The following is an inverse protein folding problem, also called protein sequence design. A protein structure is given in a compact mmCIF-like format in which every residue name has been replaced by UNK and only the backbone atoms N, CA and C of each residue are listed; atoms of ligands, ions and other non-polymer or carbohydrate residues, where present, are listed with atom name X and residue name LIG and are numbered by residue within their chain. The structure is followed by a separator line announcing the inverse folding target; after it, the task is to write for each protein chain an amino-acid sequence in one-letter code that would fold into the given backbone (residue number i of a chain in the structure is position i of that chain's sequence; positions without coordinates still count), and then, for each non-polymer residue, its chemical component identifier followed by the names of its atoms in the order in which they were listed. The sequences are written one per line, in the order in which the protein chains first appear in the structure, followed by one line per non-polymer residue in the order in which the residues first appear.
data_IF_691465746581
#
_entry.id   IF_691465746581
#
_cell.length_a   1.000
_cell.length_b   1.000
_cell.length_c   1.000
_cell.angle_alpha   90.00
_cell.angle_beta   90.00
_cell.angle_gamma   90.00
#
_symmetry.space_group_name_H-M   'P 1'
#
loop_
_entity.id
_entity.type
_entity.pdbx_description
1 polymer ?
#
# COMPACT_ATOMS: atom_id res chain seq x y z
N UNK A 1 12.40 11.39 -0.60
CA UNK A 1 11.25 10.12 -1.99
C UNK A 1 11.31 10.56 -3.52
N UNK A 2 11.40 9.76 -3.84
CA UNK A 2 11.77 10.00 -5.35
C UNK A 2 10.56 10.53 -6.28
N UNK A 3 10.82 11.28 -7.00
CA UNK A 3 9.25 11.88 -7.99
C UNK A 3 8.74 10.57 -8.24
N UNK A 4 8.88 9.66 -8.84
CA UNK A 4 8.36 8.62 -9.21
C UNK A 4 7.53 7.91 -7.90
N UNK A 5 8.00 7.72 -7.06
CA UNK A 5 6.90 7.07 -5.14
C UNK A 5 6.04 8.23 -5.02
N UNK A 6 6.03 9.40 -5.41
CA UNK A 6 5.19 10.28 -4.97
C UNK A 6 4.02 10.03 -6.25
N UNK A 7 4.19 10.08 -7.34
CA UNK A 7 2.97 9.99 -8.16
C UNK A 7 2.73 8.14 -8.23
N UNK A 8 2.88 7.29 -7.66
CA UNK A 8 2.72 6.23 -7.34
C UNK A 8 1.60 6.35 -6.22
N UNK A 9 2.17 7.24 -4.84
CA UNK A 9 1.19 7.54 -4.15
C UNK A 9 0.07 7.87 -3.96
N UNK A 10 -0.17 8.83 -5.16
CA UNK A 10 -0.99 9.98 -5.85
C UNK A 10 -1.69 9.23 -6.21
N UNK A 11 -1.54 8.12 -7.13
CA UNK A 11 -2.25 7.38 -8.11
C UNK A 11 -2.91 6.33 -7.39
N UNK A 12 -2.33 5.84 -5.99
CA UNK A 12 -2.39 4.81 -4.80
C UNK A 12 -3.85 6.03 -4.43
N UNK A 13 -3.80 6.73 -3.59
CA UNK A 13 -4.85 7.86 -2.85
C UNK A 13 -6.05 7.82 -4.01
N UNK A 14 -5.94 8.29 -5.49
CA UNK A 14 -7.00 8.40 -6.15
C UNK A 14 -7.67 6.73 -6.26
N UNK A 15 -7.06 5.66 -6.36
CA UNK A 15 -7.84 4.91 -6.90
C UNK A 15 -8.20 4.25 -5.21
N UNK A 16 -7.80 4.10 -4.28
CA UNK A 16 -8.53 4.31 -2.80
C UNK A 16 -9.90 5.13 -3.02
N UNK A 17 -9.39 6.48 -3.09
CA UNK A 17 -10.72 7.09 -3.24
C UNK A 17 -11.72 6.82 -4.61
N UNK A 18 -11.46 6.20 -5.88
CA UNK A 18 -12.01 5.86 -6.46
C UNK A 18 -13.29 4.37 -5.77
N UNK A 19 -12.71 3.43 -5.67
CA UNK A 19 -12.73 2.42 -4.96
C UNK A 19 -13.85 2.39 -3.68
N UNK A 20 -13.37 3.49 -3.02
CA UNK A 20 -14.31 3.56 -1.67
C UNK A 20 -15.59 4.57 -2.27
N UNK A 21 -15.47 5.71 -3.09
CA UNK A 21 -16.96 5.79 -3.05
C UNK A 21 -17.82 5.45 -3.85
N UNK A 22 -17.65 4.06 -4.90
CA UNK A 22 -18.97 3.94 -5.53
C UNK A 22 -19.71 3.33 -4.69
N UNK A 23 -19.76 3.03 -3.21
CA UNK A 23 -20.73 2.35 -2.47
C UNK A 23 -21.25 3.74 -1.86
N UNK A 24 -20.71 5.03 -1.90
CA UNK A 24 -21.36 5.71 -1.02
C UNK A 24 -22.42 6.55 -2.06
N UNK A 25 -21.84 6.37 -3.35
CA UNK A 25 -22.75 7.30 -4.26
C UNK A 25 -23.47 6.30 -4.36
N UNK A 26 -23.33 4.95 -4.39
CA UNK A 26 -25.08 4.00 -4.45
C UNK A 26 -26.00 4.53 -3.86
N UNK A 27 -25.34 4.59 -2.26
CA UNK A 27 -26.19 4.83 -0.84
C UNK A 27 -26.92 6.36 -0.90
N UNK A 28 -26.68 7.17 -1.78
CA UNK A 28 -26.96 8.33 -2.00
C UNK A 28 -26.55 9.41 -0.82
N UNK A 29 -25.41 8.99 -0.33
CA UNK A 29 -24.56 9.87 0.71
C UNK A 29 -23.39 10.33 -0.08
N UNK A 30 -24.01 11.65 -0.48
CA UNK A 30 -22.54 12.91 -1.12
C UNK A 30 -21.93 13.43 -0.41
N UNK A 31 -22.36 13.70 0.80
CA UNK A 31 -22.06 14.61 1.86
C UNK A 31 -20.90 13.53 2.69
N UNK A 32 -20.41 12.44 2.13
CA UNK A 32 -19.57 11.80 2.45
C UNK A 32 -18.03 12.12 1.52
N UNK A 33 -18.63 12.12 0.77
CA UNK A 33 -17.61 11.93 -0.58
C UNK A 33 -16.33 13.13 0.21
N UNK A 34 -16.39 13.86 1.13
CA UNK A 34 -14.92 14.47 1.29
C UNK A 34 -14.42 13.90 2.59
N UNK A 35 -14.58 13.34 3.09
CA UNK A 35 -14.10 12.33 4.22
C UNK A 35 -13.66 11.26 4.02
N UNK A 36 -14.60 10.77 2.91
CA UNK A 36 -13.65 9.38 1.92
C UNK A 36 -12.32 10.49 1.17
N UNK A 37 -12.42 11.31 0.67
CA UNK A 37 -11.28 11.44 -0.09
C UNK A 37 -10.21 11.91 1.41
N UNK A 38 -10.20 12.52 2.42
CA UNK A 38 -9.23 12.49 3.41
C UNK A 38 -8.90 11.21 3.80
N UNK A 39 -9.51 10.55 4.35
CA UNK A 39 -9.52 9.12 5.11
C UNK A 39 -8.55 8.28 4.03
N UNK A 40 -8.88 8.09 2.57
CA UNK A 40 -8.05 7.67 1.39
C UNK A 40 -6.33 7.97 1.47
N UNK A 41 -6.12 9.51 1.59
CA UNK A 41 -5.20 10.37 2.02
C UNK A 41 -4.08 9.72 3.46
N UNK A 42 -5.09 9.87 4.31
CA UNK A 42 -4.52 9.34 5.68
C UNK A 42 -3.95 7.82 5.44
N UNK A 43 -5.04 6.73 5.32
CA UNK A 43 -4.68 5.43 5.19
C UNK A 43 -3.19 5.19 4.37
N UNK A 44 -3.20 5.68 3.25
CA UNK A 44 -2.25 5.62 2.36
C UNK A 44 -0.78 6.40 2.84
N UNK A 45 -0.64 7.48 3.43
CA UNK A 45 0.22 8.33 3.91
C UNK A 45 1.16 7.21 5.33
N UNK A 46 -0.34 6.94 5.86
CA UNK A 46 0.15 6.29 7.58
C UNK A 46 0.95 5.19 7.26
N UNK A 47 0.29 4.19 6.19
CA UNK A 47 1.17 2.89 5.52
C UNK A 47 2.27 2.77 4.76
N UNK A 48 2.30 3.72 4.51
CA UNK A 48 3.62 4.08 3.26
C UNK A 48 4.69 4.52 4.67
N UNK A 49 4.55 5.55 5.82
CA UNK A 49 5.19 5.98 6.75
C UNK A 49 5.61 5.37 7.30
N UNK A 50 4.61 4.46 7.89
CA UNK A 50 4.79 3.21 9.10
C UNK A 50 6.14 2.40 8.29
N UNK A 51 5.22 1.99 7.15
CA UNK A 51 6.62 1.07 6.55
C UNK A 51 8.14 1.60 6.02
N UNK A 52 8.24 2.75 6.18
CA UNK A 52 9.45 3.66 5.80
C UNK A 52 10.31 3.93 7.13
N UNK A 53 9.43 3.93 8.59
CA UNK A 53 10.08 4.05 9.11
C UNK A 53 10.57 2.58 10.35
N UNK A 54 9.33 1.65 9.94
CA UNK A 54 10.17 0.38 10.27
C UNK A 54 11.82 -0.20 9.05
N UNK A 55 12.04 -0.05 8.13
CA UNK A 55 12.90 -0.04 7.65
C UNK A 55 13.94 1.01 8.43
N UNK A 56 13.28 2.04 8.31
CA UNK A 56 14.47 2.47 8.78
C UNK A 56 15.09 2.00 10.37
N UNK A 57 14.79 1.09 10.77
CA UNK A 57 15.11 0.65 11.96
C UNK A 57 15.93 -0.56 11.55
N UNK A 58 15.68 -1.41 11.22
CA UNK A 58 16.65 -2.00 10.31
C UNK A 58 17.81 -1.75 9.03
N UNK A 59 17.63 -0.46 9.37
CA UNK A 59 18.84 0.01 7.97
C UNK A 59 18.75 -0.23 6.67
N UNK A 60 17.36 -0.40 6.56
CA UNK A 60 17.12 -0.69 4.76
C UNK A 60 16.48 0.53 4.26
N UNK A 61 16.10 0.77 3.31
CA UNK A 61 15.09 1.62 2.31
C UNK A 61 14.18 0.51 1.59
N UNK A 62 12.99 1.35 1.72
CA UNK A 62 12.10 0.75 0.83
C UNK A 62 11.72 1.66 0.14
N UNK A 63 11.32 1.14 -1.22
CA UNK A 63 10.72 1.60 -2.35
C UNK A 63 9.19 1.26 -2.64
N UNK A 64 7.81 2.08 -2.88
CA UNK A 64 6.76 1.44 -3.10
C UNK A 64 6.77 1.77 -4.52
N UNK A 65 5.38 0.57 -5.03
CA UNK A 65 5.66 0.62 -6.64
C UNK A 65 4.11 0.06 -6.41
N UNK A 66 3.44 0.40 -7.96
CA UNK A 66 1.85 -0.02 -7.95
C UNK A 66 1.96 -1.55 -8.37
N UNK A 67 1.65 -2.37 -7.92
CA UNK A 67 1.72 -3.84 -8.40
C UNK A 67 1.30 -4.00 -9.81
N UNK A 68 2.44 -4.50 -10.59
CA UNK A 68 2.50 -4.78 -11.92
C UNK A 68 2.47 -6.35 -12.12
N UNK A 69 2.67 -6.96 -13.36
CA UNK A 69 2.40 -8.42 -13.24
C UNK A 69 2.67 -8.76 -15.07
N UNK A 70 3.53 -8.94 -14.93
CA UNK A 70 4.43 -9.51 -16.10
C UNK A 70 4.06 -11.17 -16.63
N UNK A 71 4.36 -12.06 -15.98
CA UNK A 71 3.43 -13.02 -16.21
C UNK A 71 1.85 -13.68 -16.21
N UNK A 72 1.30 -14.55 -17.19
CA UNK A 72 0.14 -15.04 -17.30
C UNK A 72 0.00 -16.45 -17.39
N UNK A 73 -0.78 -17.11 -16.33
CA UNK A 73 -0.79 -18.26 -16.63
C UNK A 73 0.38 -19.27 -16.09
N UNK A 74 0.47 -20.29 -16.26
CA UNK A 74 1.35 -21.27 -15.54
C UNK A 74 2.53 -21.82 -16.05
N UNK A 75 2.48 -21.44 -17.68
CA UNK A 75 3.30 -21.71 -17.95
C UNK A 75 4.82 -20.38 -18.96
N UNK A 76 5.90 -20.88 -18.72
CA UNK A 76 6.74 -20.04 -18.46
C UNK A 76 7.33 -18.54 -19.81
N UNK A 77 6.54 -19.13 -20.60
CA UNK A 77 6.73 -18.37 -22.24
C UNK A 77 5.37 -17.64 -22.00
N UNK A 78 4.53 -17.72 -21.62
CA UNK A 78 3.14 -16.52 -21.50
C UNK A 78 3.37 -15.24 -20.62
N UNK A 79 4.17 -14.44 -21.40
CA UNK A 79 4.62 -12.92 -21.02
C UNK A 79 3.76 -11.72 -21.63
N UNK A 80 3.32 -10.89 -21.06
CA UNK A 80 2.97 -9.99 -21.25
C UNK A 80 3.97 -9.09 -22.37
N UNK A 81 3.80 -8.82 -23.37
CA UNK A 81 4.49 -7.60 -23.86
C UNK A 81 4.46 -6.43 -23.56
N UNK A 82 4.13 -6.02 -22.48
CA UNK A 82 4.00 -5.04 -21.67
C UNK A 82 3.58 -5.16 -20.09
N UNK A 83 4.41 -4.67 -19.11
CA UNK A 83 3.74 -5.02 -17.67
C UNK A 83 2.34 -4.21 -17.36
N UNK A 84 1.44 -5.08 -17.29
CA UNK A 84 -0.06 -4.48 -17.28
C UNK A 84 0.08 -3.84 -15.03
N UNK A 85 -0.42 -2.77 -15.17
CA UNK A 85 -0.78 -2.29 -13.48
C UNK A 85 -2.05 -2.95 -12.96
N UNK A 86 -1.51 -4.25 -12.27
CA UNK A 86 -2.73 -5.07 -11.76
C UNK A 86 -3.47 -4.28 -10.93
N UNK A 87 -2.37 -3.99 -9.73
CA UNK A 87 -2.68 -3.10 -8.62
C UNK A 87 -3.91 -2.39 -8.58
N UNK A 88 -3.80 -1.25 -10.49
CA UNK A 88 -4.92 -0.60 -10.69
C UNK A 88 -6.19 -1.21 -11.11
N UNK A 89 -6.14 -2.19 -12.12
CA UNK A 89 -6.92 -3.12 -12.88
C UNK A 89 -8.02 -3.89 -11.82
N UNK A 90 -7.44 -5.09 -11.27
CA UNK A 90 -7.85 -5.56 -10.12
C UNK A 90 -8.93 -4.89 -9.30
N UNK A 91 -8.54 -4.10 -8.38
CA UNK A 91 -9.27 -3.39 -7.22
C UNK A 91 -10.68 -2.82 -8.06
N UNK A 92 -10.44 -1.98 -9.20
CA UNK A 92 -11.79 -1.40 -9.97
C UNK A 92 -12.38 -2.66 -10.69
N UNK A 93 -11.87 -3.61 -11.15
CA UNK A 93 -12.79 -4.69 -11.73
C UNK A 93 -13.87 -5.07 -10.44
N UNK A 94 -13.26 -5.34 -9.09
CA UNK A 94 -14.02 -6.35 -9.10
C UNK A 94 -14.52 -5.26 -7.72
N UNK A 95 -14.50 -3.93 -7.80
CA UNK A 95 -15.52 -2.64 -6.73
C UNK A 95 -16.36 -2.84 -7.85
N UNK A 96 -16.29 -2.74 -8.78
CA UNK A 96 -17.56 -2.13 -9.99
C UNK A 96 -18.37 -3.76 -9.82
N UNK A 97 -18.02 -4.92 -10.22
CA UNK A 97 -18.77 -6.45 -10.13
C UNK A 97 -19.51 -6.30 -8.65
N UNK A 98 -18.59 -6.18 -7.44
CA UNK A 98 -19.62 -6.32 -5.95
C UNK A 98 -19.83 -4.98 -5.63
N UNK A 99 -20.14 -3.93 -6.75
CA UNK A 99 -21.14 -2.99 -6.31
C UNK A 99 -20.53 -2.14 -5.00
N UNK A 100 -19.45 -2.02 -4.83
CA UNK A 100 -18.58 -1.38 -3.71
C UNK A 100 -18.51 -2.36 -2.42
N UNK A 101 -19.44 -3.47 -2.00
CA UNK A 101 -19.50 -4.58 -1.05
C UNK A 101 -17.98 -5.01 -1.23
N UNK A 102 -17.18 -5.37 -2.02
CA UNK A 102 -15.67 -6.26 -1.91
C UNK A 102 -14.80 -5.43 -2.34
N UNK A 103 -14.10 -4.57 -1.37
CA UNK A 103 -13.01 -3.49 -1.52
C UNK A 103 -12.05 -4.38 -1.55
N UNK A 104 -11.33 -4.80 -2.47
CA UNK A 104 -9.63 -5.22 -2.53
C UNK A 104 -8.45 -3.97 -2.59
N UNK A 105 -7.61 -4.18 -1.18
CA UNK A 105 -6.89 -3.14 -0.98
C UNK A 105 -5.56 -3.30 -1.94
N UNK A 106 -5.51 -4.12 -2.31
CA UNK A 106 -3.78 -4.53 -3.42
C UNK A 106 -3.36 -3.51 -4.22
N UNK A 107 -3.47 -2.31 -3.79
CA UNK A 107 -2.69 -1.25 -4.51
C UNK A 107 -1.38 -1.03 -4.53
N UNK A 108 -0.35 -0.89 -3.53
CA UNK A 108 0.54 -0.67 -3.33
C UNK A 108 1.76 -1.85 -3.06
N UNK A 109 2.63 -2.26 -4.06
CA UNK A 109 3.54 -3.29 -3.52
C UNK A 109 5.02 -2.32 -2.87
N UNK A 110 6.15 -3.03 -1.81
CA UNK A 110 7.02 -2.55 -1.64
C UNK A 110 8.56 -2.97 -2.42
N UNK A 111 9.47 -2.84 -2.70
CA UNK A 111 10.63 -3.57 -2.36
C UNK A 111 11.72 -2.81 -1.18
N UNK A 112 12.05 -3.77 -0.93
CA UNK A 112 12.85 -3.18 0.48
C UNK A 112 14.95 -3.35 0.00
N UNK A 113 15.61 -2.51 0.27
CA UNK A 113 16.82 -2.43 -0.34
C UNK A 113 17.85 -2.41 0.92
N UNK A 114 18.81 -2.91 1.07
CA UNK A 114 19.26 -2.78 1.89
C UNK A 114 20.52 -1.67 1.44
N UNK A 115 20.46 -0.83 3.25
CA UNK A 115 21.70 0.26 3.47
C UNK A 115 23.03 0.36 3.24
N UNK A 116 24.22 0.95 2.50
CA UNK A 116 25.21 0.52 2.35
C UNK A 116 26.02 0.49 3.27
N UNK A 117 25.92 1.80 4.47
CA UNK A 117 26.05 1.70 5.90
C UNK A 117 25.67 0.48 6.77
N UNK A 118 25.01 -0.47 6.11
CA UNK A 118 24.50 -1.52 7.09
C UNK A 118 25.61 -2.30 7.31
N UNK A 119 26.37 -2.41 6.02
CA UNK A 119 27.69 -3.27 6.24
C UNK A 119 28.87 -3.18 6.58
N UNK A 120 28.82 -1.59 6.89
CA UNK A 120 30.21 -0.66 7.51
C UNK A 120 29.72 -0.41 9.30
N UNK A 121 28.53 -0.38 9.38
CA UNK A 121 28.18 -0.84 11.26
C UNK A 121 28.01 -1.64 11.67
N UNK A 122 28.21 -2.89 11.21
CA UNK A 122 28.56 -3.97 11.56
C UNK A 122 29.90 -4.56 11.69
N UNK A 123 30.97 -3.33 11.66
CA UNK A 123 32.26 -3.74 11.29
C UNK A 123 33.07 -5.12 11.04
N UNK A 124 31.94 -5.19 9.32
CA UNK A 124 32.35 -6.22 8.55
C UNK A 124 32.85 -8.23 9.22
N UNK A 125 32.08 -8.00 10.23
CA UNK A 125 31.96 -9.13 11.11
C UNK A 125 30.81 -10.36 9.76
N UNK A 126 30.42 -9.60 9.10
CA UNK A 126 29.25 -10.11 8.10
C UNK A 126 29.96 -9.63 6.43
N UNK A 127 29.72 -10.53 5.56
CA UNK A 127 30.09 -10.28 4.09
C UNK A 127 28.55 -9.54 3.55
N UNK A 128 27.24 -10.31 4.18
CA UNK A 128 26.16 -10.16 3.68
C UNK A 128 25.51 -9.06 4.09
N UNK A 129 25.32 -8.44 2.43
CA UNK A 129 23.94 -6.98 2.92
C UNK A 129 22.59 -7.17 2.20
N UNK A 130 22.51 -8.66 2.65
CA UNK A 130 20.99 -9.41 2.15
C UNK A 130 20.23 -9.19 3.31
N UNK A 131 19.06 -8.54 2.69
CA UNK A 131 17.60 -8.28 3.65
C UNK A 131 17.22 -9.71 4.24
N UNK A 132 16.74 -10.31 5.30
CA UNK A 132 16.57 -11.64 5.78
C UNK A 132 14.93 -11.53 5.39
N UNK A 133 14.42 -12.82 5.00
CA UNK A 133 12.75 -12.38 4.58
C UNK A 133 12.39 -12.30 5.98
N UNK A 134 13.06 -12.39 7.69
CA UNK A 134 12.58 -12.15 8.44
C UNK A 134 12.19 -10.42 8.70
N UNK A 135 13.33 -9.66 8.19
CA UNK A 135 12.89 -8.13 8.23
C UNK A 135 11.90 -7.57 7.19
N UNK A 136 11.89 -8.36 6.29
CA UNK A 136 11.61 -7.96 4.85
C UNK A 136 9.90 -8.19 5.66
N UNK A 137 9.27 -9.32 5.79
CA UNK A 137 8.66 -9.68 6.67
C UNK A 137 7.57 -8.74 7.77
N UNK A 138 8.48 -8.19 8.86
CA UNK A 138 8.35 -7.51 9.71
C UNK A 138 8.01 -6.09 9.15
N UNK A 139 9.13 -5.81 8.31
CA UNK A 139 8.44 -4.54 7.73
C UNK A 139 7.03 -4.37 6.93
N UNK A 140 6.66 -5.42 6.23
CA UNK A 140 5.57 -5.86 5.51
C UNK A 140 4.44 -5.68 6.65
N UNK A 141 4.62 -6.29 7.75
CA UNK A 141 3.62 -6.43 9.06
C UNK A 141 3.50 -4.78 9.75
N UNK A 142 4.55 -4.47 9.74
CA UNK A 142 4.27 -2.92 10.61
C UNK A 142 3.44 -2.12 9.71
N UNK A 143 2.97 -1.99 8.43
CA UNK A 143 2.53 -1.53 7.44
C UNK A 143 0.72 -1.91 7.68
N UNK A 144 0.48 -2.69 8.41
CA UNK A 144 -0.43 -3.53 8.73
C UNK A 144 -1.08 -3.40 10.00
N UNK A 145 -0.35 -3.12 10.91
CA UNK A 145 -0.27 -3.08 12.61
C UNK A 145 -0.46 -1.79 12.36
N UNK A 146 -0.09 -0.73 11.42
CA UNK A 146 0.18 0.77 11.27
C UNK A 146 -1.54 1.47 11.20
N UNK A 147 -2.15 0.58 10.01
CA UNK A 147 -3.56 0.66 9.59
C UNK A 147 -4.58 0.58 10.93
N UNK A 148 -4.10 -0.85 11.24
CA UNK A 148 -4.58 -1.64 12.57
C UNK A 148 -4.31 -0.60 14.15
N UNK A 149 -3.75 0.30 13.92
CA UNK A 149 -4.33 1.23 15.24
C UNK A 149 -4.66 2.14 15.06
N UNK A 150 -4.49 2.44 13.35
CA UNK A 150 -5.25 4.14 13.13
C UNK A 150 -6.59 3.75 12.97
N UNK A 151 -7.29 2.23 12.72
CA UNK A 151 -8.58 2.37 12.69
C UNK A 151 -9.33 2.38 13.92
N UNK A 152 -8.18 1.83 15.06
CA UNK A 152 -8.67 1.71 16.47
C UNK A 152 -9.00 3.28 17.20
N UNK A 153 -7.99 3.51 17.12
CA UNK A 153 -8.06 5.70 17.23
C UNK A 153 -9.10 5.96 16.67
N UNK A 154 -9.70 5.90 14.91
CA UNK A 154 -10.81 6.71 14.75
C UNK A 154 -11.85 6.01 15.32
N UNK A 155 -11.78 4.69 15.76
CA UNK A 155 -13.22 4.13 16.29
C UNK A 155 -13.29 4.79 17.77
N UNK A 156 -12.01 4.32 18.38
CA UNK A 156 -12.31 5.38 19.40
C UNK A 156 -12.73 7.02 19.62
N UNK A 157 -12.39 7.70 18.66
CA UNK A 157 -12.79 8.94 18.70
C UNK A 157 -13.94 9.12 18.48
N UNK A 158 -14.84 7.92 17.76
CA UNK A 158 -16.06 8.09 17.31
C UNK A 158 -16.70 8.61 15.94
N UNK A 159 -15.39 8.16 14.81
CA UNK A 159 -15.78 8.79 13.63
C UNK A 159 -16.49 7.36 12.86
N UNK A 160 -16.76 6.29 13.52
CA UNK A 160 -17.77 5.07 13.12
C UNK A 160 -19.45 5.54 12.88
N UNK A 161 -19.62 6.58 13.64
CA UNK A 161 -20.84 7.26 13.71
C UNK A 161 -20.85 8.26 12.25
N UNK A 162 -20.04 8.78 11.74
CA UNK A 162 -20.21 9.51 10.25
C UNK A 162 -20.49 8.31 9.54
N UNK A 163 -20.25 7.41 9.63
CA UNK A 163 -20.41 6.08 8.42
C UNK A 163 -21.20 4.97 8.58
N UNK A 164 -22.04 5.53 9.21
CA UNK A 164 -23.55 4.79 9.96
C UNK A 164 -24.49 5.18 8.99
#
# INVERSE_FOLDING_TARGET
MKFEEIAQMLIAILMLFIISVVGYIISGREELLIYVALFSVIIIFVHIFVKKWAAFMFDCSVEHKVWHVYKVGWREHHHFRKELPFGIIIPLIFSAFSLGVFKLMTLITYETHALKHRAARRFGYYSFTEITDWDNGLIGAAGIVGLLVLSIIGYIMGYELLFK
#
